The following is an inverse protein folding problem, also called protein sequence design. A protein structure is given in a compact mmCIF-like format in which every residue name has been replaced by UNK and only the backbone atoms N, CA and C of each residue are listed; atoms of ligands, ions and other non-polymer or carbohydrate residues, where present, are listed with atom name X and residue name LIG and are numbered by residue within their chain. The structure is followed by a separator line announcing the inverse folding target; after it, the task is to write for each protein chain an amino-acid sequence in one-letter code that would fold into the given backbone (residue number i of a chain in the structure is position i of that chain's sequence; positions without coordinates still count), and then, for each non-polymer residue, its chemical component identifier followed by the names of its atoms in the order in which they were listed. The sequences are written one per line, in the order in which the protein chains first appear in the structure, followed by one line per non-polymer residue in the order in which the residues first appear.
data_IF_179156662941
#
_entry.id   IF_179156662941
#
_cell.length_a   1.000
_cell.length_b   1.000
_cell.length_c   1.000
_cell.angle_alpha   90.00
_cell.angle_beta   90.00
_cell.angle_gamma   90.00
#
_symmetry.space_group_name_H-M   'P 1'
#
loop_
_entity.id
_entity.type
_entity.pdbx_description
1 polymer ?
#
# COMPACT_ATOMS: atom_id res chain seq x y z
N UNK A 1 27.79 20.79 18.51
CA UNK A 1 26.58 20.63 18.27
C UNK A 1 26.46 19.40 17.23
N UNK A 2 26.24 18.18 17.09
CA UNK A 2 26.29 17.85 16.16
C UNK A 2 24.24 16.98 15.84
N UNK A 3 23.79 17.38 14.56
CA UNK A 3 22.88 17.19 14.31
C UNK A 3 22.79 15.54 13.82
N UNK A 4 21.61 15.15 14.38
CA UNK A 4 21.51 13.52 14.23
C UNK A 4 21.09 13.76 13.03
N UNK A 5 21.64 12.80 11.52
CA UNK A 5 21.09 12.41 10.36
C UNK A 5 19.93 11.22 10.54
N UNK A 6 19.17 11.02 11.65
CA UNK A 6 18.32 10.23 11.64
C UNK A 6 17.19 10.54 11.40
N UNK A 7 16.72 10.12 9.89
CA UNK A 7 15.57 11.06 9.68
C UNK A 7 14.38 9.60 10.42
N UNK A 8 13.60 10.48 11.69
CA UNK A 8 12.64 10.31 11.75
C UNK A 8 11.15 9.94 11.10
N UNK A 9 10.82 8.83 11.11
CA UNK A 9 9.36 8.53 10.08
C UNK A 9 8.50 8.55 11.05
N UNK A 10 7.65 9.26 10.92
CA UNK A 10 6.09 9.49 11.05
C UNK A 10 5.02 8.21 10.62
N UNK A 11 4.43 7.52 11.07
CA UNK A 11 3.17 6.70 10.94
C UNK A 11 3.88 4.71 10.01
N UNK A 12 4.61 4.80 10.97
CA UNK A 12 5.55 3.71 10.74
C UNK A 12 4.60 2.24 10.87
N UNK A 13 3.64 2.46 12.16
CA UNK A 13 2.53 1.72 12.76
C UNK A 13 1.52 2.37 12.47
N UNK A 14 0.30 1.21 11.77
CA UNK A 14 -1.18 1.51 11.73
C UNK A 14 -1.60 2.24 13.19
N UNK A 15 -1.57 1.89 14.13
CA UNK A 15 -2.31 2.19 15.31
C UNK A 15 -1.60 3.96 15.66
N UNK A 16 -0.42 4.14 15.69
CA UNK A 16 0.39 5.62 15.54
C UNK A 16 -0.59 6.50 14.99
N UNK A 17 -0.59 6.09 13.47
CA UNK A 17 -1.14 7.05 12.33
C UNK A 17 -2.53 7.45 12.83
N UNK A 18 -3.17 6.42 12.81
CA UNK A 18 -4.47 6.61 13.35
C UNK A 18 -5.33 7.57 14.52
N UNK A 19 -4.29 7.08 15.84
CA UNK A 19 -4.06 8.39 16.20
C UNK A 19 -4.34 9.58 16.16
N UNK A 20 -2.69 9.79 15.30
CA UNK A 20 -2.72 11.23 15.12
C UNK A 20 -3.47 11.73 14.26
N UNK A 21 -4.31 11.40 13.65
CA UNK A 21 -5.58 11.47 12.47
C UNK A 21 -6.50 11.63 13.50
N UNK A 22 -7.25 10.99 14.74
CA UNK A 22 -7.84 11.09 15.76
C UNK A 22 -7.96 12.40 15.93
N UNK A 23 -6.84 12.78 16.96
CA UNK A 23 -6.20 13.92 17.16
C UNK A 23 -6.38 15.15 16.90
N UNK A 24 -5.67 15.63 15.76
CA UNK A 24 -5.60 16.33 14.78
C UNK A 24 -6.55 17.17 14.07
N UNK A 25 -7.20 16.23 13.62
CA UNK A 25 -8.25 17.15 12.79
C UNK A 25 -9.42 15.92 12.65
N UNK A 26 -10.41 15.24 13.67
CA UNK A 26 -11.34 15.16 13.63
C UNK A 26 -11.77 14.39 12.35
N UNK A 27 -12.97 14.57 11.81
CA UNK A 27 -13.34 14.19 10.28
C UNK A 27 -12.76 14.55 8.98
N UNK A 28 -11.89 15.70 9.24
CA UNK A 28 -11.55 16.55 7.92
C UNK A 28 -9.79 16.01 7.36
N UNK A 29 -9.44 14.86 8.03
CA UNK A 29 -8.26 14.37 7.56
C UNK A 29 -8.17 13.21 7.42
N UNK A 30 -7.52 12.49 6.13
CA UNK A 30 -7.77 11.29 6.13
C UNK A 30 -6.32 10.45 5.77
N UNK A 31 -6.34 8.93 5.44
CA UNK A 31 -4.97 8.46 5.63
C UNK A 31 -4.57 7.96 4.44
N UNK A 32 -3.65 7.94 4.09
CA UNK A 32 -3.11 7.48 2.34
C UNK A 32 -2.45 5.89 3.21
N UNK A 33 -2.82 4.75 2.11
CA UNK A 33 -2.32 3.33 2.76
C UNK A 33 -1.29 3.31 1.69
N UNK A 34 -0.32 3.04 2.10
CA UNK A 34 0.71 2.71 0.76
C UNK A 34 1.14 1.39 1.51
N UNK A 35 0.51 0.23 0.40
CA UNK A 35 0.56 -0.98 0.75
C UNK A 35 2.12 -1.42 0.39
N UNK A 36 2.71 -1.33 0.28
CA UNK A 36 4.38 -1.55 -0.19
C UNK A 36 5.28 -1.04 0.77
N UNK A 37 4.90 0.03 1.75
CA UNK A 37 5.35 -0.01 2.79
C UNK A 37 5.04 0.10 4.01
N UNK A 38 3.61 -0.70 4.18
CA UNK A 38 3.36 -1.36 4.92
C UNK A 38 4.09 -2.64 4.74
N UNK A 39 3.79 -3.64 3.89
CA UNK A 39 4.87 -4.52 4.19
C UNK A 39 6.17 -4.82 4.54
N UNK A 40 6.46 -3.91 3.95
CA UNK A 40 8.06 -3.57 4.48
C UNK A 40 8.07 -3.53 6.07
N UNK A 41 7.25 -2.24 6.55
CA UNK A 41 7.73 -1.85 7.81
C UNK A 41 7.25 -3.27 8.69
N UNK A 42 6.14 -4.01 8.19
CA UNK A 42 6.38 -4.99 8.84
C UNK A 42 7.24 -6.76 8.85
N UNK A 43 8.10 -6.64 7.83
CA UNK A 43 9.01 -7.32 7.01
C UNK A 43 10.50 -7.22 8.26
N UNK A 44 10.49 -5.28 8.22
CA UNK A 44 11.86 -4.91 8.81
C UNK A 44 11.43 -4.96 10.13
N UNK A 45 10.49 -5.31 10.75
CA UNK A 45 9.99 -4.78 12.14
C UNK A 45 9.42 -6.54 12.94
N UNK A 46 9.03 -7.66 11.73
CA UNK A 46 8.53 -8.27 12.62
C UNK A 46 7.29 -8.45 13.31
N UNK A 47 6.27 -7.14 13.11
CA UNK A 47 5.42 -7.54 13.73
C UNK A 47 4.53 -6.39 12.32
N UNK A 48 2.95 -6.87 12.30
CA UNK A 48 1.75 -6.58 11.53
C UNK A 48 1.66 -4.70 12.10
N UNK A 49 1.35 -4.34 10.31
CA UNK A 49 1.11 -2.70 10.92
C UNK A 49 -0.40 -3.06 10.61
N UNK A 50 -0.69 -2.52 11.78
CA UNK A 50 -2.58 -2.66 11.90
C UNK A 50 -2.86 -2.21 11.35
N UNK A 51 -3.75 -2.68 10.02
CA UNK A 51 -4.90 -2.10 9.50
C UNK A 51 -6.53 -2.71 10.03
N UNK A 52 -7.01 -1.87 10.81
CA UNK A 52 -8.15 -2.30 11.55
C UNK A 52 -9.58 -1.64 10.77
N UNK A 53 -10.99 -1.81 11.17
CA UNK A 53 -11.65 -1.01 10.34
C UNK A 53 -11.89 0.71 10.76
N UNK A 54 -11.17 0.47 11.33
CA UNK A 54 -11.04 2.04 11.89
C UNK A 54 -10.04 2.87 11.17
N UNK A 55 -9.22 2.20 10.67
CA UNK A 55 -7.92 3.11 9.44
C UNK A 55 -8.45 2.74 8.34
N UNK A 56 -9.24 1.90 8.10
CA UNK A 56 -9.95 1.77 6.61
C UNK A 56 -11.22 2.75 6.28
N UNK A 57 -11.49 3.48 7.66
CA UNK A 57 -13.02 4.43 7.44
C UNK A 57 -12.32 5.99 7.18
N UNK A 58 -10.92 5.81 7.15
CA UNK A 58 -10.17 7.03 6.97
C UNK A 58 -9.29 7.04 5.80
N UNK A 59 -9.23 5.79 5.44
CA UNK A 59 -8.21 5.61 3.81
C UNK A 59 -9.08 6.43 2.96
N UNK A 60 -8.52 7.36 2.23
CA UNK A 60 -8.78 8.26 1.11
C UNK A 60 -7.86 8.65 -0.06
N UNK A 61 -6.67 7.79 0.51
CA UNK A 61 -5.57 7.24 -1.20
C UNK A 61 -5.13 6.19 -0.95
N UNK A 62 -4.67 5.27 -1.87
CA UNK A 62 -3.93 4.44 -1.60
C UNK A 62 -2.98 4.46 -2.55
N UNK A 63 -1.70 4.08 -2.49
CA UNK A 63 -0.14 3.43 -3.05
C UNK A 63 -0.38 2.11 -3.37
N UNK A 64 -0.32 1.73 -4.69
CA UNK A 64 0.14 0.53 -4.78
C UNK A 64 1.35 0.33 -5.60
N UNK A 65 2.35 -0.43 -5.13
CA UNK A 65 3.48 -1.46 -5.70
C UNK A 65 4.05 -2.18 -5.08
N UNK A 66 4.89 -2.73 -5.38
CA UNK A 66 5.45 -4.36 -4.80
C UNK A 66 7.11 -3.79 -4.80
N UNK A 67 7.79 -5.34 -3.69
CA UNK A 67 8.63 -4.69 -3.37
C UNK A 67 9.98 -6.24 -4.04
N UNK A 68 10.48 -6.30 -4.94
CA UNK A 68 11.57 -6.68 -5.19
C UNK A 68 12.25 -8.33 -4.90
N UNK A 69 12.56 -9.08 -5.02
CA UNK A 69 13.38 -9.97 -4.57
C UNK A 69 14.33 -9.68 -3.53
N UNK A 70 15.19 -8.26 -3.79
CA UNK A 70 16.02 -7.88 -3.25
C UNK A 70 15.87 -6.64 -1.73
N UNK A 71 14.06 -6.31 -1.47
CA UNK A 71 13.63 -5.80 -0.82
C UNK A 71 13.45 -4.29 -1.56
N UNK A 72 13.88 -4.11 -2.45
CA UNK A 72 13.32 -2.90 -2.72
C UNK A 72 12.24 -2.45 -3.24
N UNK A 73 11.96 -1.32 -2.98
CA UNK A 73 10.06 -0.78 -3.41
C UNK A 73 9.60 0.37 -4.52
N UNK A 74 8.61 0.43 -4.63
CA UNK A 74 7.94 0.67 -5.94
C UNK A 74 8.67 -0.30 -7.25
N UNK A 75 8.31 -1.25 -7.16
CA UNK A 75 8.66 -2.52 -7.89
C UNK A 75 7.42 -2.60 -8.61
N UNK A 76 7.80 -3.10 -10.04
CA UNK A 76 6.16 -3.46 -10.97
C UNK A 76 5.27 -4.86 -9.88
N UNK A 77 3.88 -4.94 -9.86
CA UNK A 77 3.34 -6.11 -9.22
C UNK A 77 3.48 -7.28 -9.52
N UNK A 78 4.55 -7.88 -10.40
CA UNK A 78 5.58 -9.00 -10.78
C UNK A 78 5.57 -9.95 -9.86
N UNK A 79 6.26 -9.47 -8.87
CA UNK A 79 7.01 -10.04 -7.74
C UNK A 79 5.88 -10.82 -6.41
N UNK A 80 4.87 -10.05 -6.34
CA UNK A 80 3.87 -11.06 -5.26
C UNK A 80 4.17 -10.60 -3.24
N UNK A 81 5.33 -9.86 -3.61
CA UNK A 81 6.08 -9.96 -2.39
C UNK A 81 5.12 -9.38 -1.11
N UNK A 82 4.67 -8.32 -2.43
CA UNK A 82 3.90 -7.38 -0.55
C UNK A 82 2.52 -8.40 -0.21
N UNK A 83 2.12 -9.17 -1.11
CA UNK A 83 0.50 -9.93 -0.44
C UNK A 83 -0.57 -9.07 -1.00
N UNK A 84 -0.33 -7.68 -2.12
CA UNK A 84 -1.41 -6.99 -2.74
C UNK A 84 -2.70 -7.50 -2.63
N UNK A 85 -2.81 -8.55 -3.30
CA UNK A 85 -3.88 -9.47 -3.71
C UNK A 85 -4.81 -8.97 -2.49
N UNK A 86 -4.58 -9.43 -1.18
CA UNK A 86 -5.32 -9.45 0.33
C UNK A 86 -5.49 -8.13 0.67
N UNK A 87 -4.62 -7.09 0.40
CA UNK A 87 -4.93 -5.44 1.08
C UNK A 87 -6.35 -4.80 -0.44
N UNK A 88 -6.24 -5.67 -1.70
CA UNK A 88 -6.78 -5.12 -3.00
C UNK A 88 -8.38 -5.50 -2.55
N UNK A 89 -8.37 -7.00 -2.13
CA UNK A 89 -9.81 -7.25 -1.83
C UNK A 89 -10.25 -7.16 -0.28
N UNK A 90 -8.80 -6.62 0.24
CA UNK A 90 -9.68 -6.18 1.98
C UNK A 90 -10.32 -4.58 1.90
N UNK A 91 -9.85 -4.13 0.79
CA UNK A 91 -10.53 -2.45 0.29
C UNK A 91 -11.81 -2.94 -0.06
N UNK A 92 -12.12 -3.78 -1.20
CA UNK A 92 -13.13 -4.03 -1.96
C UNK A 92 -14.23 -4.67 -1.29
N UNK A 93 -13.88 -5.69 -0.17
CA UNK A 93 -14.91 -5.85 0.83
C UNK A 93 -15.55 -4.49 1.42
N UNK A 94 -14.64 -3.96 1.82
CA UNK A 94 -15.45 -2.91 2.41
C UNK A 94 -16.10 -1.36 1.77
N UNK A 95 -16.16 -1.56 0.52
CA UNK A 95 -16.08 -0.63 -0.59
C UNK A 95 -15.47 0.79 -0.34
N UNK A 96 -14.14 -0.01 -0.66
CA UNK A 96 -13.86 1.63 -0.46
C UNK A 96 -13.88 2.35 -1.80
N UNK A 97 -14.35 3.60 -1.85
CA UNK A 97 -14.50 4.57 -3.24
C UNK A 97 -13.45 5.01 -3.56
N UNK A 98 -12.32 5.19 -3.36
CA UNK A 98 -11.38 6.09 -3.58
C UNK A 98 -10.39 5.74 -5.07
N UNK A 99 -9.03 6.15 -4.82
CA UNK A 99 -8.20 5.73 -5.86
C UNK A 99 -6.97 4.71 -5.44
N UNK A 100 -6.95 3.54 -6.19
CA UNK A 100 -6.09 3.04 -6.28
C UNK A 100 -4.72 3.70 -7.20
N UNK A 101 -3.74 4.31 -6.90
CA UNK A 101 -2.74 4.85 -7.68
C UNK A 101 -1.38 3.40 -7.88
N UNK A 102 -1.08 2.96 -8.58
CA UNK A 102 0.12 2.63 -9.73
C UNK A 102 1.49 3.23 -9.43
N UNK A 103 2.02 3.74 -8.14
CA UNK A 103 2.93 4.19 -8.12
C UNK A 103 5.00 3.00 -7.87
N UNK A 104 5.34 3.55 -9.64
CA UNK A 104 6.07 2.47 -10.14
C UNK A 104 7.02 3.63 -10.40
N UNK A 105 8.37 3.23 -9.81
CA UNK A 105 9.62 3.57 -9.89
C UNK A 105 10.06 3.23 -11.70
N UNK A 106 10.41 4.23 -12.53
CA UNK A 106 11.21 3.93 -13.74
C UNK A 106 12.11 3.11 -14.08
N UNK A 107 13.15 3.32 -12.70
CA UNK A 107 14.54 2.25 -12.93
C UNK A 107 13.93 1.18 -12.61
N UNK A 108 13.32 0.79 -11.53
CA UNK A 108 12.83 -0.90 -11.08
C UNK A 108 12.00 -1.34 -12.19
N UNK A 109 10.94 -1.03 -13.18
CA UNK A 109 10.61 -1.40 -14.13
C UNK A 109 11.24 -1.67 -15.21
N UNK A 110 12.05 -0.97 -15.41
CA UNK A 110 13.77 -1.33 -16.90
C UNK A 110 14.08 -2.50 -16.19
N UNK A 111 14.32 -2.47 -14.99
CA UNK A 111 15.56 -3.79 -14.13
C UNK A 111 14.43 -4.89 -14.40
N UNK A 112 12.86 -5.03 -14.29
CA UNK A 112 12.50 -6.01 -14.36
C UNK A 112 12.21 -6.23 -16.10
N UNK A 113 12.24 -5.50 -17.02
CA UNK A 113 11.35 -5.63 -18.58
C UNK A 113 11.95 -4.86 -19.07
N UNK A 114 10.73 -4.73 -20.21
CA UNK A 114 10.22 -3.54 -20.99
C UNK A 114 9.38 -2.75 -19.99
N UNK A 115 9.87 -0.68 -19.82
CA UNK A 115 8.91 -0.46 -18.91
C UNK A 115 7.26 -0.17 -19.19
N UNK A 116 6.98 -0.47 -20.26
CA UNK A 116 5.75 0.10 -20.95
C UNK A 116 5.19 -1.44 -20.64
N UNK A 117 5.60 -2.84 -20.98
CA UNK A 117 5.55 -3.63 -20.64
C UNK A 117 5.10 -4.44 -19.34
N UNK A 118 5.59 -4.12 -18.26
CA UNK A 118 5.66 -4.12 -16.63
C UNK A 118 4.53 -2.84 -16.41
N UNK A 119 4.23 -2.13 -16.51
CA UNK A 119 3.45 -0.91 -16.22
C UNK A 119 2.08 -1.65 -16.63
N UNK A 120 2.01 -1.98 -17.82
CA UNK A 120 0.94 -2.80 -18.51
C UNK A 120 0.63 -4.27 -17.61
N UNK A 121 1.54 -4.80 -17.29
CA UNK A 121 1.06 -6.21 -16.69
C UNK A 121 0.49 -5.59 -15.08
N UNK A 122 1.50 -4.66 -14.74
CA UNK A 122 1.28 -4.05 -13.44
C UNK A 122 -0.79 -3.56 -13.38
N UNK A 123 -0.99 -2.68 -14.30
CA UNK A 123 -2.23 -2.59 -14.53
C UNK A 123 -3.34 -3.72 -14.43
N UNK A 124 -2.70 -4.59 -15.21
CA UNK A 124 -3.55 -6.22 -15.29
C UNK A 124 -3.94 -6.74 -14.06
N UNK A 125 -2.97 -6.82 -13.27
CA UNK A 125 -2.85 -7.94 -11.67
C UNK A 125 -3.45 -7.12 -10.82
N UNK A 126 -3.17 -5.62 -10.66
CA UNK A 126 -4.11 -5.12 -10.04
C UNK A 126 -5.94 -5.16 -10.40
N UNK A 127 -5.74 -5.20 -11.26
CA UNK A 127 -7.32 -5.12 -11.68
C UNK A 127 -7.97 -6.26 -11.19
N UNK A 128 -7.18 -7.21 -11.03
CA UNK A 128 -7.59 -9.32 -11.40
C UNK A 128 -7.26 -9.39 -9.93
N UNK A 129 -6.29 -8.45 -9.06
CA UNK A 129 -6.40 -8.43 -8.12
C UNK A 129 -7.82 -7.68 -7.12
N UNK A 130 -8.45 -6.90 -7.53
CA UNK A 130 -9.40 -6.16 -7.16
C UNK A 130 -11.08 -6.83 -7.69
N UNK A 131 -10.72 -7.42 -8.85
CA UNK A 131 -11.95 -8.72 -8.94
C UNK A 131 -11.97 -9.61 -8.88
N UNK A 132 -10.83 -10.52 -7.69
CA UNK A 132 -10.84 -11.58 -6.65
C UNK A 132 -11.69 -12.09 -5.75
N UNK A 133 -12.94 -10.89 -5.88
CA UNK A 133 -14.47 -11.19 -5.26
C UNK A 133 -15.18 -11.58 -5.77
N UNK A 134 -15.36 -13.16 -5.74
CA UNK A 134 -16.04 -14.06 -6.53
C UNK A 134 -17.33 -13.45 -6.71
N UNK A 135 -18.39 -13.99 -7.55
CA UNK A 135 -19.52 -13.63 -7.76
C UNK A 135 -20.38 -12.93 -6.72
N UNK A 136 -20.32 -13.96 -5.78
CA UNK A 136 -21.54 -13.76 -4.59
C UNK A 136 -21.03 -12.52 -3.13
N UNK A 137 -19.77 -12.11 -3.40
CA UNK A 137 -19.84 -11.07 -2.52
C UNK A 137 -19.77 -9.86 -2.25
N UNK A 138 -20.44 -9.60 -3.66
CA UNK A 138 -21.00 -8.24 -4.25
C UNK A 138 -22.77 -8.01 -3.70
N UNK A 139 -22.35 -7.84 -2.47
CA UNK A 139 -23.80 -7.83 -1.86
C UNK A 139 -23.92 -6.46 -1.10
#
# INVERSE_FOLDING_TARGET
MGFSTAVYRVGQFGGEILDIVKEVAGKALGLGLDMGHCARNERDRGVPYELNDDFIKRVVHVHLHDIDHNGIGHAPLIYGTVGYDGYLQWLARRHYQGVVVLELNYDQMKRAGDPLEMLRLSAQRARQAWKGIGPGERR
#
